data_IF_309701024851
#
_entry.id   IF_309701024851
#
_cell.length_a   1.000
_cell.length_b   1.000
_cell.length_c   1.000
_cell.angle_alpha   90.00
_cell.angle_beta   90.00
_cell.angle_gamma   90.00
#
_symmetry.space_group_name_H-M   'P 1'
#
loop_
_entity.id
_entity.type
_entity.pdbx_description
1 polymer ?
#
# COMPACT_ATOMS: atom_id res chain seq x y z
N UNK A 1 18.92 18.51 3.91
CA UNK A 1 18.37 18.58 2.54
C UNK A 1 18.97 20.52 2.73
N UNK A 2 19.27 21.43 2.10
CA UNK A 2 19.02 22.82 1.96
C UNK A 2 17.77 23.82 2.16
N UNK A 3 17.78 24.64 2.10
CA UNK A 3 16.47 25.18 2.29
C UNK A 3 15.94 25.49 0.84
N UNK A 4 17.23 25.64 0.01
CA UNK A 4 16.54 25.89 -1.45
C UNK A 4 15.91 24.73 -2.00
N UNK A 5 16.33 23.20 -1.86
CA UNK A 5 16.04 21.71 -2.09
C UNK A 5 14.52 22.10 -1.37
N UNK A 6 14.34 22.32 -0.10
CA UNK A 6 13.14 22.22 0.76
C UNK A 6 12.26 23.61 0.17
N UNK A 7 13.01 24.29 -0.93
CA UNK A 7 11.53 25.14 -1.67
C UNK A 7 11.04 24.59 -2.79
N UNK A 8 12.28 23.73 -3.30
CA UNK A 8 11.35 22.85 -4.58
C UNK A 8 10.90 21.57 -4.42
N UNK A 9 10.30 21.51 -3.18
CA UNK A 9 9.69 19.85 -3.07
C UNK A 9 8.60 19.96 -2.22
N UNK A 10 7.67 19.56 -2.16
CA UNK A 10 6.65 19.67 -1.39
C UNK A 10 6.35 18.01 -0.88
N UNK A 11 5.57 17.76 0.18
CA UNK A 11 5.03 16.50 0.87
C UNK A 11 3.46 16.44 0.49
N UNK A 12 2.82 15.58 -0.44
CA UNK A 12 1.59 15.38 -1.10
C UNK A 12 0.82 14.83 0.26
N UNK A 13 0.40 16.17 1.02
CA UNK A 13 -0.63 15.45 1.80
C UNK A 13 -1.89 14.93 1.63
N UNK A 14 -2.46 15.50 0.53
CA UNK A 14 -3.40 14.93 -0.06
C UNK A 14 -3.77 13.27 -0.27
N UNK A 15 -2.45 12.90 -0.59
CA UNK A 15 -2.17 11.03 -0.72
C UNK A 15 -2.60 10.58 0.18
N UNK A 16 -1.69 11.00 1.48
CA UNK A 16 -1.52 10.47 2.87
C UNK A 16 -2.78 10.94 3.63
N UNK A 17 -3.58 11.34 3.20
CA UNK A 17 -5.11 11.91 3.83
C UNK A 17 -6.19 10.95 3.56
N UNK A 18 -6.17 10.66 2.09
CA UNK A 18 -7.07 9.36 1.56
C UNK A 18 -6.36 8.13 1.84
N UNK A 19 -5.40 7.99 2.39
CA UNK A 19 -5.60 6.50 3.28
C UNK A 19 -5.27 6.28 4.59
N UNK A 20 -5.47 5.27 5.34
CA UNK A 20 -5.38 5.34 6.78
C UNK A 20 -4.55 4.74 7.01
N UNK A 21 -3.14 5.02 8.01
CA UNK A 21 -2.53 4.10 8.68
C UNK A 21 -2.94 4.78 10.39
N UNK A 22 -2.84 3.24 10.90
CA UNK A 22 -3.58 2.89 12.17
C UNK A 22 -2.43 3.97 13.29
N UNK A 23 -2.78 4.34 14.26
CA UNK A 23 -1.57 5.71 15.15
C UNK A 23 -0.82 4.06 15.57
N UNK A 24 0.44 4.35 15.81
CA UNK A 24 1.42 3.99 16.23
C UNK A 24 0.88 2.85 17.36
N UNK A 25 1.36 2.02 17.77
CA UNK A 25 0.57 1.07 19.65
C UNK A 25 2.00 2.15 20.46
N UNK A 26 1.58 2.59 21.75
CA UNK A 26 2.13 3.28 22.62
C UNK A 26 3.42 2.90 23.00
N UNK A 27 4.35 3.35 23.12
CA UNK A 27 5.89 2.94 22.85
C UNK A 27 6.67 1.70 24.29
N UNK A 28 5.06 1.77 25.05
CA UNK A 28 5.36 0.64 26.25
C UNK A 28 4.96 -0.79 25.59
N UNK A 29 4.32 -0.96 24.47
CA UNK A 29 4.55 -1.95 23.98
C UNK A 29 5.51 -2.57 23.59
N UNK A 30 6.32 -1.70 22.72
CA UNK A 30 7.49 -1.62 22.06
C UNK A 30 8.77 -1.65 23.18
N UNK A 31 9.18 -0.92 23.97
CA UNK A 31 10.17 -0.22 24.74
C UNK A 31 10.27 -1.60 26.36
N UNK A 32 10.66 -2.22 26.03
CA UNK A 32 10.43 -3.60 27.12
C UNK A 32 11.69 -2.93 28.46
N UNK A 33 10.90 -1.73 29.29
CA UNK A 33 11.59 -1.49 30.41
C UNK A 33 11.11 -2.57 31.49
N UNK A 34 11.35 -3.93 31.71
CA UNK A 34 10.85 -4.59 32.82
C UNK A 34 12.33 -4.53 33.52
N UNK A 35 12.87 -4.63 34.98
CA UNK A 35 13.68 -5.11 35.65
C UNK A 35 13.73 -6.59 35.70
N UNK A 36 14.96 -7.45 35.31
CA UNK A 36 15.41 -8.22 35.22
C UNK A 36 15.27 -9.50 36.42
N UNK A 37 13.95 -9.80 36.26
CA UNK A 37 13.66 -11.06 37.08
C UNK A 37 14.15 -12.21 36.38
N UNK A 38 15.35 -12.92 37.37
CA UNK A 38 16.35 -13.62 36.41
C UNK A 38 15.99 -14.95 36.71
N UNK A 39 14.50 -15.51 36.00
CA UNK A 39 14.42 -16.88 35.81
C UNK A 39 14.52 -16.59 34.37
N UNK A 40 15.78 -18.02 33.87
CA UNK A 40 15.57 -18.07 32.64
C UNK A 40 14.66 -18.89 31.93
N UNK A 41 13.45 -18.35 31.00
CA UNK A 41 12.23 -18.83 30.72
C UNK A 41 12.70 -19.40 29.53
N UNK A 42 12.88 -21.23 29.62
CA UNK A 42 13.03 -21.81 28.46
C UNK A 42 12.33 -21.65 26.88
N UNK A 43 12.64 -21.84 26.14
CA UNK A 43 11.70 -21.91 24.58
C UNK A 43 11.14 -23.13 24.74
N UNK A 44 11.40 -24.14 25.48
CA UNK A 44 11.02 -25.59 25.91
C UNK A 44 11.64 -26.28 24.83
N UNK A 45 10.85 -27.28 23.97
CA UNK A 45 11.20 -28.28 22.94
C UNK A 45 12.22 -27.54 21.58
N UNK A 46 11.95 -26.12 21.61
CA UNK A 46 12.28 -25.38 20.13
C UNK A 46 14.10 -25.09 20.55
N UNK A 47 14.13 -25.18 21.60
CA UNK A 47 15.58 -24.30 22.22
C UNK A 47 16.44 -25.64 21.72
N UNK A 48 16.34 -26.73 21.16
CA UNK A 48 17.18 -27.89 20.56
C UNK A 48 17.65 -26.69 19.37
N UNK A 49 17.37 -26.01 18.55
CA UNK A 49 17.50 -25.42 17.39
C UNK A 49 18.37 -24.55 17.07
N UNK A 50 19.27 -24.38 16.57
CA UNK A 50 20.22 -23.15 16.43
C UNK A 50 19.68 -21.75 16.10
N UNK A 51 20.22 -20.23 16.52
CA UNK A 51 19.19 -19.54 16.58
C UNK A 51 18.62 -19.46 15.21
N UNK A 52 20.13 -19.60 14.25
CA UNK A 52 20.01 -19.47 12.99
C UNK A 52 18.91 -20.02 12.48
N UNK A 53 18.13 -21.07 12.16
CA UNK A 53 17.37 -22.28 12.04
C UNK A 53 16.16 -21.19 12.77
N UNK A 54 16.10 -21.05 13.99
CA UNK A 54 14.92 -20.55 14.79
C UNK A 54 14.42 -18.81 13.55
N UNK A 55 15.52 -18.21 13.73
CA UNK A 55 15.22 -17.27 12.42
C UNK A 55 14.56 -16.83 11.24
N UNK A 56 15.31 -18.40 10.65
CA UNK A 56 15.09 -18.64 9.24
C UNK A 56 13.30 -19.58 9.40
N UNK A 57 12.75 -20.11 10.28
CA UNK A 57 11.49 -20.39 10.42
C UNK A 57 10.76 -19.46 11.31
N UNK A 58 10.65 -18.60 11.93
CA UNK A 58 10.00 -17.22 12.15
C UNK A 58 10.20 -16.17 10.74
N UNK A 59 11.33 -16.06 10.39
CA UNK A 59 11.13 -15.27 9.08
C UNK A 59 10.12 -15.62 8.01
N UNK A 60 9.78 -16.87 7.85
CA UNK A 60 8.42 -17.44 7.13
C UNK A 60 7.33 -17.34 8.16
N UNK A 61 7.06 -17.43 8.84
CA UNK A 61 6.28 -17.01 9.28
C UNK A 61 5.50 -15.96 9.51
N UNK A 62 3.79 -15.83 9.69
CA UNK A 62 3.16 -14.57 9.52
C UNK A 62 3.45 -13.73 10.31
N UNK A 63 3.16 -12.08 10.56
CA UNK A 63 3.17 -11.38 11.65
C UNK A 63 2.54 -11.77 12.51
N UNK A 64 1.50 -11.86 12.26
CA UNK A 64 0.74 -12.46 13.64
C UNK A 64 1.21 -13.55 14.48
N UNK A 65 1.83 -14.27 13.99
CA UNK A 65 2.29 -15.28 14.30
C UNK A 65 3.28 -15.28 15.31
N UNK A 66 4.44 -13.93 14.85
CA UNK A 66 5.50 -13.55 15.53
C UNK A 66 5.14 -12.89 17.09
N UNK A 67 3.68 -11.93 16.68
CA UNK A 67 3.69 -11.32 17.48
C UNK A 67 3.10 -11.54 18.46
N UNK A 68 1.92 -13.30 18.23
CA UNK A 68 1.60 -13.90 19.30
C UNK A 68 2.88 -15.07 20.06
N UNK A 69 3.78 -14.81 19.19
CA UNK A 69 5.03 -15.91 19.96
C UNK A 69 5.67 -15.04 20.77
N UNK A 70 6.13 -13.67 20.72
CA UNK A 70 6.72 -13.12 20.93
C UNK A 70 6.21 -13.02 22.78
N UNK A 71 4.96 -13.23 22.92
CA UNK A 71 4.31 -13.21 23.78
C UNK A 71 4.38 -14.11 25.09
N UNK A 72 4.65 -15.47 24.57
CA UNK A 72 4.84 -16.46 25.09
C UNK A 72 5.68 -16.63 26.46
N UNK A 73 7.25 -15.99 26.31
CA UNK A 73 7.87 -16.08 27.25
C UNK A 73 8.97 -14.71 26.73
N UNK A 74 10.06 -15.01 27.80
CA UNK A 74 10.95 -13.55 27.19
C UNK A 74 12.07 -13.93 26.44
N UNK A 75 12.37 -14.91 26.31
CA UNK A 75 13.34 -15.76 25.24
C UNK A 75 12.72 -16.03 23.79
N UNK A 76 11.21 -16.08 23.70
CA UNK A 76 10.58 -15.81 22.61
C UNK A 76 10.51 -14.77 21.87
N UNK A 77 10.47 -13.78 22.89
CA UNK A 77 10.67 -11.97 22.66
C UNK A 77 11.80 -11.58 22.20
N UNK A 78 12.71 -12.53 23.10
CA UNK A 78 14.21 -11.65 22.23
C UNK A 78 14.49 -12.54 21.00
N UNK A 79 14.16 -13.27 20.69
CA UNK A 79 14.24 -14.44 19.66
C UNK A 79 13.28 -13.51 18.32
N UNK A 80 12.00 -12.68 18.41
CA UNK A 80 12.01 -12.14 17.77
C UNK A 80 11.98 -10.95 17.56
N UNK A 81 12.56 -10.07 18.45
CA UNK A 81 13.18 -8.64 18.70
C UNK A 81 14.53 -9.01 18.12
N UNK A 82 15.08 -9.76 17.46
CA UNK A 82 16.53 -10.06 16.74
C UNK A 82 16.07 -10.51 15.79
N UNK A 83 14.86 -10.86 15.24
CA UNK A 83 14.93 -10.88 13.49
C UNK A 83 14.99 -10.19 13.35
N UNK A 84 15.76 -9.91 11.43
CA UNK A 84 16.11 -8.57 11.43
C UNK A 84 14.76 -8.12 10.77
N UNK A 85 14.09 -8.71 9.69
CA UNK A 85 13.05 -8.64 9.36
C UNK A 85 11.80 -7.81 10.18
N UNK A 86 11.47 -8.40 11.38
CA UNK A 86 10.34 -7.90 12.13
C UNK A 86 10.89 -6.26 13.04
N UNK A 87 12.46 -6.63 13.65
CA UNK A 87 13.12 -5.73 14.10
C UNK A 87 12.92 -4.68 13.33
N UNK A 88 13.52 -4.63 12.16
CA UNK A 88 13.59 -3.66 11.36
C UNK A 88 11.92 -2.85 10.88
N UNK A 89 10.99 -3.41 10.84
CA UNK A 89 9.82 -3.15 10.99
C UNK A 89 8.90 -2.60 12.22
N UNK A 90 9.22 -3.29 13.36
CA UNK A 90 8.31 -2.68 14.58
C UNK A 90 9.56 -1.14 15.00
N UNK A 91 10.71 -0.82 14.85
CA UNK A 91 11.43 0.27 14.73
C UNK A 91 11.12 1.21 13.76
N UNK A 92 11.45 0.59 12.45
CA UNK A 92 11.13 1.84 11.52
C UNK A 92 9.51 2.44 11.09
N UNK A 93 8.33 1.27 11.15
CA UNK A 93 6.97 1.53 10.81
C UNK A 93 6.37 1.00 11.96
N UNK A 94 6.39 1.50 13.16
CA UNK A 94 5.11 1.04 13.79
C UNK A 94 3.65 1.15 13.72
N UNK A 95 3.81 1.96 13.12
CA UNK A 95 2.30 2.69 12.45
C UNK A 95 1.42 1.73 11.12
N UNK A 96 3.00 1.39 10.77
CA UNK A 96 2.67 -0.02 9.33
C UNK A 96 2.00 -1.44 9.88
N UNK A 97 2.40 -1.63 11.06
CA UNK A 97 2.59 -3.08 11.72
C UNK A 97 1.11 -3.04 12.48
N UNK A 98 0.82 -1.79 13.33
CA UNK A 98 -0.18 -1.47 13.98
C UNK A 98 -1.50 -1.68 12.37
N UNK A 99 -1.22 -0.89 11.36
CA UNK A 99 -1.91 -1.60 10.64
C UNK A 99 -2.33 -2.65 9.99
N UNK A 100 -1.32 -3.05 9.75
CA UNK A 100 -1.62 -4.90 9.43
C UNK A 100 -2.40 -6.05 10.22
N UNK A 101 -2.00 -6.24 11.59
CA UNK A 101 -2.66 -6.51 12.66
C UNK A 101 -4.31 -5.89 12.49
N UNK A 102 -4.82 -4.73 12.50
CA UNK A 102 -6.23 -4.51 12.44
C UNK A 102 -6.83 -4.52 10.87
N UNK A 103 -5.88 -4.50 10.20
CA UNK A 103 -6.07 -4.92 8.73
C UNK A 103 -6.91 -6.36 8.46
N UNK A 104 -6.01 -7.08 9.34
CA UNK A 104 -6.14 -8.73 9.54
C UNK A 104 -5.06 -9.25 8.46
N UNK A 105 -4.20 -8.46 7.82
CA UNK A 105 -3.27 -8.82 6.60
C UNK A 105 -2.03 -9.10 7.66
N UNK A 106 -1.60 -8.95 8.73
CA UNK A 106 -0.62 -9.82 9.34
C UNK A 106 -0.68 -11.17 10.01
N UNK A 107 -2.22 -11.89 9.31
CA UNK A 107 -2.22 -13.50 9.29
C UNK A 107 -1.65 -13.92 8.03
N UNK A 108 -1.82 -13.46 6.87
CA UNK A 108 -1.71 -13.50 5.57
C UNK A 108 -0.15 -13.32 4.99
N UNK A 109 0.79 -12.46 5.45
CA UNK A 109 2.56 -12.13 4.90
C UNK A 109 3.38 -12.37 6.19
N UNK A 110 4.34 -12.60 5.81
CA UNK A 110 5.13 -12.83 6.53
C UNK A 110 6.62 -11.90 6.70
N UNK A 111 7.34 -11.68 8.00
CA UNK A 111 7.71 -10.74 8.19
C UNK A 111 9.09 -10.54 6.86
N UNK A 112 8.92 -11.26 5.72
CA UNK A 112 10.39 -11.24 4.32
C UNK A 112 9.13 -10.33 3.77
N UNK A 113 8.18 -10.50 3.52
CA UNK A 113 6.92 -9.65 2.55
C UNK A 113 7.04 -8.65 3.13
N UNK A 114 6.45 -8.22 4.49
CA UNK A 114 6.53 -6.72 4.55
C UNK A 114 8.19 -6.37 4.36
N UNK A 115 9.24 -6.88 4.84
CA UNK A 115 10.47 -6.05 4.92
C UNK A 115 10.88 -6.06 3.26
N UNK A 116 10.57 -6.96 2.30
CA UNK A 116 10.88 -6.53 1.30
C UNK A 116 10.32 -5.43 0.65
N UNK A 117 9.08 -4.96 0.87
CA UNK A 117 8.42 -3.91 0.82
C UNK A 117 8.84 -2.74 1.11
N UNK A 118 9.11 -2.85 2.59
CA UNK A 118 9.66 -1.77 3.10
C UNK A 118 11.09 -1.14 2.51
N UNK A 119 11.87 -2.38 2.23
CA UNK A 119 13.34 -2.23 1.60
C UNK A 119 13.55 -1.46 0.27
N UNK A 120 12.64 -2.19 -0.72
CA UNK A 120 12.72 -1.84 -1.93
C UNK A 120 11.84 -0.50 -2.32
N UNK A 121 12.35 0.52 -2.84
CA UNK A 121 11.43 1.58 -3.35
C UNK A 121 10.61 1.58 -4.14
N UNK A 122 10.43 0.60 -5.42
CA UNK A 122 9.98 0.37 -6.25
C UNK A 122 8.37 0.15 -6.20
N UNK A 123 7.92 1.06 -7.23
CA UNK A 123 6.08 0.16 -7.31
C UNK A 123 5.88 -1.05 -8.07
N UNK A 124 5.04 -2.07 -8.26
CA UNK A 124 4.93 -3.09 -8.40
C UNK A 124 4.67 -3.25 -9.94
N UNK A 125 3.99 -2.07 -10.36
CA UNK A 125 3.79 -2.26 -11.58
C UNK A 125 4.51 -1.17 -12.06
N UNK A 126 4.98 0.27 -12.05
CA UNK A 126 5.61 0.46 -12.91
C UNK A 126 7.10 0.90 -12.92
N UNK A 127 7.68 0.20 -11.39
CA UNK A 127 9.09 0.99 -11.29
C UNK A 127 9.62 2.41 -10.38
N UNK A 128 8.86 3.11 -10.98
CA UNK A 128 8.48 4.37 -10.33
C UNK A 128 8.71 3.90 -7.91
N UNK A 129 9.32 5.04 -8.02
CA UNK A 129 9.15 5.16 -6.15
C UNK A 129 7.59 5.43 -6.13
N UNK A 130 7.22 4.17 -4.78
CA UNK A 130 6.04 3.82 -4.21
C UNK A 130 6.18 4.44 -2.87
N UNK A 131 4.83 5.36 -2.76
CA UNK A 131 4.53 6.35 -1.12
C UNK A 131 3.45 5.34 -0.72
N UNK A 132 3.34 4.17 -1.14
CA UNK A 132 2.07 3.29 -0.16
C UNK A 132 2.21 1.70 -0.60
N UNK A 133 1.85 1.37 0.71
CA UNK A 133 1.62 -0.58 0.53
C UNK A 133 -0.03 -0.64 0.00
N UNK A 134 -0.33 -1.40 -0.90
CA UNK A 134 -1.17 -2.16 -1.30
C UNK A 134 -1.22 -3.04 0.06
N UNK A 135 -2.28 -3.42 0.56
CA UNK A 135 -2.64 -4.06 1.62
C UNK A 135 -2.95 -5.66 0.71
N UNK A 136 -3.79 -5.66 -0.32
CA UNK A 136 -4.17 -6.78 -0.63
C UNK A 136 -3.13 -8.08 -1.14
N UNK A 137 -2.47 -7.60 -1.60
CA UNK A 137 -1.04 -7.67 -2.63
C UNK A 137 -0.15 -7.98 -1.77
N UNK A 138 0.61 -7.45 -0.21
CA UNK A 138 1.78 -6.92 0.35
C UNK A 138 2.76 -5.95 -0.90
N UNK A 139 2.13 -5.33 -1.64
CA UNK A 139 3.16 -4.30 -2.86
C UNK A 139 2.87 -3.39 -2.37
N UNK A 140 4.40 -2.32 -2.72
CA UNK A 140 4.78 -1.41 -2.71
C UNK A 140 4.11 -0.52 -4.01
N UNK A 141 3.22 0.55 -4.12
CA UNK A 141 2.67 1.16 -5.14
C UNK A 141 2.81 2.61 -5.21
N UNK A 142 2.98 3.64 -6.28
CA UNK A 142 2.68 4.79 -6.29
C UNK A 142 1.35 5.39 -6.30
N UNK A 143 1.57 6.62 -6.31
CA UNK A 143 0.26 7.48 -6.27
C UNK A 143 -1.16 7.01 -7.36
N UNK A 144 -0.29 6.92 -8.58
CA UNK A 144 -0.70 7.24 -10.26
C UNK A 144 -1.01 5.78 -10.37
N UNK A 145 -0.63 4.69 -9.94
CA UNK A 145 -0.86 2.92 -10.68
C UNK A 145 -1.73 3.12 -8.94
N UNK A 146 -2.00 3.25 -8.26
CA UNK A 146 -2.84 3.03 -6.76
C UNK A 146 -4.26 3.54 -7.39
N UNK A 147 -3.99 4.69 -8.04
CA UNK A 147 -5.16 5.23 -8.70
C UNK A 147 -6.17 4.32 -9.77
N UNK A 148 -5.19 4.53 -10.70
CA UNK A 148 -5.63 3.99 -11.91
C UNK A 148 -4.80 2.91 -12.84
N UNK A 149 -4.53 2.23 -12.00
CA UNK A 149 -3.70 0.25 -12.43
C UNK A 149 -4.92 -0.38 -12.20
N UNK A 150 -4.81 -0.97 -13.19
CA UNK A 150 -5.82 -2.35 -12.97
C UNK A 150 -5.69 -2.93 -11.46
N UNK A 151 -4.33 -3.65 -12.08
CA UNK A 151 -3.48 -4.48 -10.57
C UNK A 151 -3.96 -3.89 -9.04
N UNK A 152 -4.06 -2.97 -8.83
CA UNK A 152 -4.33 -2.02 -7.96
C UNK A 152 -5.93 -2.16 -7.19
N UNK A 153 -6.96 -2.67 -8.16
CA UNK A 153 -8.03 -2.63 -8.08
C UNK A 153 -8.53 -3.89 -6.76
N UNK A 154 -9.25 -3.21 -5.85
CA UNK A 154 -9.63 -4.85 -5.33
C UNK A 154 -11.24 -4.70 -5.23
N UNK A 155 -11.91 -6.62 -4.68
CA UNK A 155 -13.50 -6.51 -4.72
C UNK A 155 -13.42 -6.33 -3.65
N UNK A 156 -15.03 -5.77 -3.35
CA UNK A 156 -15.20 -6.84 -2.18
C UNK A 156 -15.60 -8.34 -2.10
N UNK A 157 -15.81 -8.47 -0.58
CA UNK A 157 -15.78 -9.85 -0.55
C UNK A 157 -16.96 -10.33 -1.12
N UNK A 158 -18.43 -9.39 -0.88
CA UNK A 158 -19.40 -9.68 -1.48
C UNK A 158 -19.83 -9.83 -2.74
N UNK A 159 -18.81 -8.60 -3.41
CA UNK A 159 -19.12 -8.92 -5.00
C UNK A 159 -17.69 -10.22 -5.16
N UNK A 160 -17.03 -10.51 -4.78
CA UNK A 160 -16.16 -11.76 -5.10
C UNK A 160 -17.11 -13.01 -4.74
N UNK A 161 -17.67 -13.30 -3.72
CA UNK A 161 -18.91 -14.49 -3.98
C UNK A 161 -19.68 -14.46 -4.87
N UNK A 162 -20.56 -13.36 -4.99
CA UNK A 162 -21.63 -12.60 -5.75
C UNK A 162 -21.38 -13.53 -7.23
N UNK A 163 -20.11 -12.60 -7.90
CA UNK A 163 -19.41 -12.94 -9.12
C UNK A 163 -18.84 -14.14 -9.47
N UNK A 164 -18.44 -14.92 -8.37
CA UNK A 164 -17.49 -16.18 -8.41
C UNK A 164 -18.32 -17.26 -7.86
N UNK A 165 -19.81 -17.43 -7.01
CA UNK A 165 -19.92 -18.02 -6.80
C UNK A 165 -19.92 -18.73 -5.56
N UNK A 166 -19.03 -17.68 -5.04
CA UNK A 166 -17.96 -18.62 -3.52
C UNK A 166 -19.40 -18.70 -2.30
N UNK A 167 -19.27 -19.40 -1.37
CA UNK A 167 -19.52 -19.52 -0.17
C UNK A 167 -18.71 -19.01 1.27
N UNK A 168 -19.37 -18.89 2.07
CA UNK A 168 -18.80 -18.40 3.36
C UNK A 168 -18.28 -19.74 3.78
N UNK A 169 -18.29 -21.07 3.38
CA UNK A 169 -17.55 -22.11 3.81
C UNK A 169 -16.38 -22.52 3.25
N UNK A 170 -16.12 -22.42 2.24
CA UNK A 170 -15.38 -22.39 1.12
C UNK A 170 -13.98 -21.28 1.49
N UNK A 171 -14.85 -19.95 1.70
CA UNK A 171 -13.58 -18.92 2.32
C UNK A 171 -13.35 -18.88 3.40
N UNK A 172 -13.67 -19.70 4.64
CA UNK A 172 -13.34 -20.02 5.94
C UNK A 172 -12.35 -20.56 6.17
N UNK A 173 -11.51 -21.40 5.57
CA UNK A 173 -10.02 -21.84 5.29
C UNK A 173 -9.17 -21.02 5.17
N UNK A 174 -9.33 -19.83 4.91
CA UNK A 174 -8.02 -18.61 4.88
C UNK A 174 -7.70 -19.01 3.59
N UNK A 175 -7.96 -19.74 2.32
CA UNK A 175 -7.36 -19.47 1.42
C UNK A 175 -7.06 -18.56 0.24
N UNK A 176 -7.76 -17.57 0.91
CA UNK A 176 -8.00 -16.59 0.03
C UNK A 176 -7.59 -14.86 1.14
N UNK A 177 -6.22 -14.39 0.83
CA UNK A 177 -6.29 -13.02 1.96
C UNK A 177 -7.51 -11.97 1.78
N UNK A 178 -8.32 -11.84 3.04
CA UNK A 178 -9.18 -10.99 3.16
C UNK A 178 -8.79 -9.90 3.92
N UNK A 179 -8.39 -8.46 3.40
CA UNK A 179 -8.14 -7.32 3.91
C UNK A 179 -9.61 -6.69 4.61
N UNK A 180 -9.27 -6.12 6.03
CA UNK A 180 -10.14 -5.42 6.67
C UNK A 180 -9.84 -4.03 6.47
N UNK A 181 -11.21 -3.02 5.55
CA UNK A 181 -10.60 -1.78 5.57
C UNK A 181 -10.14 -1.20 7.14
N UNK A 182 -9.57 -0.12 7.75
CA UNK A 182 -10.01 0.40 8.80
C UNK A 182 -10.86 1.47 8.78
N UNK A 183 -12.14 1.50 9.18
CA UNK A 183 -12.71 2.52 9.78
C UNK A 183 -12.47 4.12 9.86
N UNK A 184 -12.94 4.83 9.75
CA UNK A 184 -12.84 6.71 9.65
C UNK A 184 -13.09 7.55 8.55
N UNK A 185 -12.98 8.61 9.09
CA UNK A 185 -13.69 10.09 8.12
C UNK A 185 -12.16 10.25 7.10
N UNK A 186 -12.25 10.69 6.00
CA UNK A 186 -11.64 10.81 5.28
C UNK A 186 -11.85 11.31 3.92
N UNK A 187 -10.85 11.83 3.36
CA UNK A 187 -10.82 12.54 1.62
C UNK A 187 -10.71 11.56 0.82
N UNK A 188 -11.37 10.88 -0.03
CA UNK A 188 -10.81 9.59 -0.78
C UNK A 188 -10.49 10.59 -2.09
N UNK A 189 -10.65 11.34 -2.50
CA UNK A 189 -10.95 11.67 -4.22
C UNK A 189 -10.64 13.38 -3.97
N UNK A 190 -9.55 13.94 -4.89
CA UNK A 190 -8.97 15.33 -4.38
C UNK A 190 -10.44 16.24 -4.72
N UNK A 191 -10.27 17.27 -3.63
CA UNK A 191 -11.93 17.86 -4.36
C UNK A 191 -12.97 17.38 -3.98
N UNK A 192 -12.99 16.12 -2.97
CA UNK A 192 -13.94 15.40 -2.89
C UNK A 192 -14.68 16.12 -1.45
N UNK A 193 -15.83 15.88 -0.78
CA UNK A 193 -15.91 16.20 0.76
C UNK A 193 -15.64 14.98 1.15
N UNK A 194 -15.19 15.10 2.85
CA UNK A 194 -14.86 14.29 3.75
C UNK A 194 -16.20 13.71 4.13
N UNK A 195 -15.74 12.52 4.03
CA UNK A 195 -17.29 11.16 4.82
C UNK A 195 -16.57 9.86 5.70
N UNK A 196 -17.42 9.65 6.20
CA UNK A 196 -17.18 8.52 7.16
C UNK A 196 -17.28 7.23 5.94
N UNK A 197 -16.77 6.49 6.74
CA UNK A 197 -16.30 5.20 6.13
C UNK A 197 -16.53 3.92 7.17
N UNK A 198 -17.44 3.40 6.74
CA UNK A 198 -17.30 1.59 7.70
C UNK A 198 -16.20 0.48 7.04
N UNK A 199 -15.84 -0.28 7.92
CA UNK A 199 -15.25 -1.39 7.44
C UNK A 199 -15.80 -2.13 6.60
N UNK A 200 -14.92 -2.38 5.18
CA UNK A 200 -15.09 -2.93 4.56
C UNK A 200 -14.40 -4.34 4.15
N UNK A 201 -14.48 -5.47 3.72
CA UNK A 201 -14.18 -6.66 3.64
C UNK A 201 -13.80 -6.58 1.94
N UNK A 202 -12.02 -6.88 2.01
CA UNK A 202 -12.10 -6.34 0.12
C UNK A 202 -10.51 -7.22 -0.02
N UNK A 203 -10.71 -8.24 -1.26
CA UNK A 203 -9.99 -9.26 -1.52
C UNK A 203 -9.29 -8.64 -3.05
N UNK A 204 -8.08 -9.83 -3.20
CA UNK A 204 -7.83 -9.69 -4.68
C UNK A 204 -8.67 -10.30 -5.55
N UNK A 205 -8.98 -9.48 -6.55
CA UNK A 205 -9.89 -9.76 -7.96
C UNK A 205 -9.11 -11.31 -8.37
N UNK A 206 -7.83 -11.20 -8.76
CA UNK A 206 -6.92 -12.85 -9.25
C UNK A 206 -7.16 -13.59 -8.50
N UNK A 207 -6.74 -13.05 -7.04
CA UNK A 207 -6.90 -14.57 -6.27
C UNK A 207 -8.33 -15.14 -5.94
N UNK A 208 -9.87 -14.61 -6.10
CA UNK A 208 -10.51 -14.94 -6.23
C UNK A 208 -10.87 -15.89 -6.85
N UNK A 209 -10.60 -14.97 -8.42
CA UNK A 209 -10.98 -16.01 -9.40
C UNK A 209 -9.86 -17.23 -9.69
N UNK A 210 -8.75 -17.37 -9.15
CA UNK A 210 -7.68 -18.66 -9.33
C UNK A 210 -8.52 -19.45 -8.08
N UNK A 211 -9.09 -19.23 -7.24
CA UNK A 211 -10.03 -19.96 -6.08
C UNK A 211 -11.28 -20.64 -6.91
N UNK A 212 -11.71 -19.65 -7.21
CA UNK A 212 -12.95 -19.90 -8.26
C UNK A 212 -12.68 -21.07 -9.40
N UNK A 213 -11.86 -20.87 -9.96
CA UNK A 213 -11.02 -21.83 -11.11
C UNK A 213 -10.70 -23.28 -10.10
N UNK A 214 -10.49 -23.39 -9.21
CA UNK A 214 -10.15 -24.15 -8.31
C UNK A 214 -11.26 -25.33 -7.71
N UNK A 215 -12.40 -24.03 -7.54
CA UNK A 215 -13.97 -24.60 -6.94
C UNK A 215 -14.88 -25.41 -8.12
N UNK A 216 -14.55 -24.44 -9.05
CA UNK A 216 -16.01 -24.85 -10.07
C UNK A 216 -14.98 -25.59 -11.15
N UNK A 217 -13.93 -25.61 -11.82
CA UNK A 217 -13.33 -26.03 -12.90
C UNK A 217 -12.47 -25.41 -13.71
N UNK A 218 -13.01 -25.35 -14.74
CA UNK A 218 -12.25 -25.13 -16.28
C UNK A 218 -13.10 -23.00 -16.26
N UNK A 219 -11.93 -22.35 -17.53
CA UNK A 219 -12.13 -21.05 -17.17
C UNK A 219 -13.68 -20.56 -18.05
N UNK A 220 -13.88 -21.53 -18.81
CA UNK A 220 -15.47 -21.38 -20.19
C UNK A 220 -16.57 -21.74 -18.80
N UNK A 221 -16.59 -22.87 -18.13
CA UNK A 221 -17.19 -22.73 -16.72
C UNK A 221 -17.64 -21.74 -16.06
N UNK A 222 -16.12 -21.06 -15.76
CA UNK A 222 -16.48 -19.54 -15.09
C UNK A 222 -16.66 -18.36 -16.01
N UNK A 223 -16.62 -18.20 -16.98
CA UNK A 223 -16.87 -17.42 -17.60
C UNK A 223 -18.78 -17.23 -18.13
N UNK A 224 -19.12 -18.72 -18.53
CA UNK A 224 -20.54 -18.95 -18.00
C UNK A 224 -21.52 -18.54 -16.71
N UNK A 225 -20.60 -18.80 -16.11
CA UNK A 225 -20.63 -18.71 -14.46
C UNK A 225 -20.99 -17.31 -13.97
N UNK A 226 -20.16 -16.40 -14.41
CA UNK A 226 -20.23 -14.83 -14.93
C UNK A 226 -21.29 -14.36 -15.63
N UNK A 227 -21.46 -15.00 -16.27
CA UNK A 227 -22.17 -14.36 -17.74
C UNK A 227 -24.23 -14.67 -16.94
N UNK A 228 -24.08 -15.70 -16.46
CA UNK A 228 -25.63 -15.98 -16.09
C UNK A 228 -25.85 -15.62 -14.95
N UNK A 229 -25.32 -14.56 -13.95
CA UNK A 229 -25.85 -13.93 -13.18
C UNK A 229 -26.86 -13.19 -12.79
N UNK A 230 -27.94 -12.95 -12.89
CA UNK A 230 -29.37 -12.24 -12.43
C UNK A 230 -29.73 -11.23 -12.29
N UNK A 231 -28.84 -10.28 -11.25
CA UNK A 231 -29.04 -8.94 -10.78
C UNK A 231 -29.70 -8.05 -11.21
N UNK A 232 -31.17 -7.74 -10.88
CA UNK A 232 -32.01 -6.68 -11.44
C UNK A 232 -31.48 -5.16 -11.18
N UNK A 233 -31.02 -4.97 -9.99
CA UNK A 233 -30.82 -3.33 -9.91
C UNK A 233 -29.26 -2.96 -10.61
N UNK A 234 -29.58 -1.48 -11.05
CA UNK A 234 -28.39 -1.35 -12.02
C UNK A 234 -27.14 -0.91 -11.30
N UNK A 235 -26.87 -1.01 -10.23
CA UNK A 235 -25.82 -1.26 -9.22
C UNK A 235 -24.77 -2.52 -9.44
N UNK A 236 -25.48 -3.33 -9.17
CA UNK A 236 -25.28 -4.57 -9.07
C UNK A 236 -24.74 -5.10 -10.75
N UNK A 237 -25.17 -4.45 -11.59
CA UNK A 237 -24.87 -4.68 -12.76
C UNK A 237 -24.03 -3.58 -13.19
N UNK A 238 -23.50 -2.78 -12.64
CA UNK A 238 -22.32 -1.97 -12.94
C UNK A 238 -20.94 -2.58 -12.50
N UNK A 239 -21.22 -2.97 -11.14
CA UNK A 239 -20.11 -3.62 -10.43
C UNK A 239 -19.96 -4.97 -11.18
N UNK A 240 -20.66 -5.71 -11.50
CA UNK A 240 -20.65 -6.60 -12.42
C UNK A 240 -19.75 -6.47 -13.71
N UNK A 241 -19.91 -5.77 -14.48
CA UNK A 241 -19.54 -4.99 -15.86
C UNK A 241 -18.39 -4.54 -15.33
N UNK A 242 -18.04 -3.84 -14.25
CA UNK A 242 -16.78 -3.41 -13.56
C UNK A 242 -16.01 -4.96 -13.33
N UNK A 243 -16.05 -5.34 -12.50
CA UNK A 243 -15.32 -6.83 -12.47
C UNK A 243 -15.15 -7.90 -13.41
N UNK A 244 -16.39 -7.75 -14.45
CA UNK A 244 -15.89 -8.37 -15.71
C UNK A 244 -14.48 -8.11 -16.56
N UNK A 245 -14.83 -6.86 -16.44
CA UNK A 245 -13.48 -5.93 -17.18
C UNK A 245 -12.47 -6.26 -16.01
N UNK A 246 -12.39 -5.89 -14.86
CA UNK A 246 -11.50 -6.37 -14.40
C UNK A 246 -10.74 -8.06 -14.91
N UNK A 247 -11.18 -8.80 -15.09
CA UNK A 247 -11.05 -10.29 -15.69
C UNK A 247 -10.83 -10.48 -16.86
N UNK A 248 -10.88 -9.57 -17.43
CA UNK A 248 -10.62 -9.81 -18.95
C UNK A 248 -9.51 -8.60 -19.89
N UNK A 249 -8.45 -9.07 -20.18
CA UNK A 249 -7.06 -8.34 -21.25
C UNK A 249 -7.69 -7.21 -21.33
N UNK A 250 -8.73 -6.49 -21.44
CA UNK A 250 -9.18 -5.11 -22.22
C UNK A 250 -8.95 -4.18 -20.54
N UNK A 251 -9.06 -4.52 -19.41
CA UNK A 251 -8.85 -3.71 -18.57
C UNK A 251 -7.44 -3.07 -18.42
N UNK A 252 -7.36 -2.30 -19.16
CA UNK A 252 -5.71 -0.99 -18.82
C UNK A 252 -6.21 -0.19 -18.37
N UNK A 253 -5.11 0.41 -18.02
CA UNK A 253 -5.29 1.55 -17.31
C UNK A 253 -5.56 2.96 -18.53
N UNK A 254 -5.74 3.40 -19.32
CA UNK A 254 -6.90 4.01 -20.41
C UNK A 254 -8.28 3.37 -19.99
N UNK A 255 -8.97 2.59 -20.08
CA UNK A 255 -10.28 1.99 -19.46
C UNK A 255 -10.52 2.57 -18.14
N UNK A 256 -9.69 2.10 -17.45
CA UNK A 256 -9.69 3.01 -15.89
C UNK A 256 -10.07 4.24 -15.77
N UNK A 257 -9.06 5.01 -16.57
CA UNK A 257 -9.04 6.53 -16.15
C UNK A 257 -10.56 6.96 -17.01
N UNK A 258 -10.81 6.40 -17.98
CA UNK A 258 -12.23 6.77 -18.69
C UNK A 258 -13.19 6.31 -18.25
N UNK A 259 -13.23 5.46 -16.94
CA UNK A 259 -14.48 4.95 -16.65
C UNK A 259 -14.17 5.46 -15.02
N UNK A 260 -14.64 5.89 -14.55
CA UNK A 260 -14.22 6.10 -12.97
C UNK A 260 -15.24 5.99 -12.08
N UNK A 261 -15.40 4.68 -11.21
CA UNK A 261 -16.91 3.90 -10.70
C UNK A 261 -16.17 4.76 -9.59
N UNK A 262 -17.60 4.67 -8.77
CA UNK A 262 -17.45 4.98 -7.12
C UNK A 262 -16.55 3.80 -6.24
N UNK A 263 -16.30 2.39 -6.97
CA UNK A 263 -15.52 1.40 -6.29
C UNK A 263 -14.24 1.83 -6.49
N UNK A 264 -13.61 2.44 -6.84
CA UNK A 264 -12.00 3.16 -7.00
C UNK A 264 -11.62 3.74 -5.70
N UNK A 265 -12.42 4.39 -4.78
CA UNK A 265 -12.32 4.43 -3.47
C UNK A 265 -11.96 3.10 -2.90
N UNK A 266 -12.39 2.45 -3.20
CA UNK A 266 -11.55 0.76 -2.55
C UNK A 266 -10.23 0.52 -2.27
N UNK A 267 -9.75 0.91 -3.39
CA UNK A 267 -7.77 1.45 -3.58
C UNK A 267 -7.58 1.88 -2.74
N UNK A 268 -8.03 3.26 -1.92
CA UNK A 268 -7.42 3.48 -0.94
C UNK A 268 -7.76 3.44 0.42
N UNK A 269 -9.00 2.55 0.39
CA UNK A 269 -9.17 2.16 1.38
C UNK A 269 -8.35 0.04 1.65
N UNK A 270 -8.38 0.02 0.68
CA UNK A 270 -7.02 -1.19 1.01
C UNK A 270 -5.72 -0.64 0.85
N UNK A 271 -5.22 -0.25 1.37
CA UNK A 271 -4.11 0.86 1.26
C UNK A 271 -3.67 1.50 2.56
N UNK A 272 -2.17 1.92 2.34
CA UNK A 272 -1.57 2.36 3.54
C UNK A 272 -0.60 3.11 2.66
N UNK A 273 0.12 4.27 3.52
CA UNK A 273 1.26 5.22 3.18
C UNK A 273 2.53 4.40 4.18
N UNK A 274 3.33 4.30 3.33
CA UNK A 274 4.42 3.46 3.83
C UNK A 274 5.71 3.93 3.33
N UNK A 275 6.67 3.95 4.41
CA UNK A 275 7.99 4.58 4.49
C UNK A 275 8.98 3.72 3.31
N UNK A 276 10.10 4.36 2.51
CA UNK A 276 11.26 3.29 1.91
C UNK A 276 12.34 3.68 3.49
N UNK A 277 12.95 2.03 3.88
CA UNK A 277 13.96 2.05 4.78
C UNK A 277 15.20 0.90 4.37
N UNK A 278 16.05 1.77 3.80
CA UNK A 278 16.96 0.87 3.11
C UNK A 278 17.65 0.04 4.05
N UNK A 279 18.04 -1.38 3.31
CA UNK A 279 18.17 -2.68 4.18
C UNK A 279 19.51 -2.39 4.88
N UNK A 280 20.73 -1.49 4.75
CA UNK A 280 21.70 -1.66 5.29
C UNK A 280 22.17 -1.01 6.29
N UNK A 281 21.12 0.08 6.61
CA UNK A 281 21.58 1.28 7.35
C UNK A 281 21.22 1.02 8.45
N UNK A 282 22.22 0.82 9.79
CA UNK A 282 22.08 0.63 11.28
C UNK A 282 21.21 1.51 11.92
N UNK A 283 20.86 2.94 11.39
CA UNK A 283 20.26 3.97 11.33
C UNK A 283 19.85 4.52 10.16
N UNK A 284 18.23 3.22 10.17
CA UNK A 284 17.56 3.83 8.90
C UNK A 284 16.91 5.36 8.76
N UNK A 285 17.88 5.63 7.22
CA UNK A 285 17.20 6.82 6.58
C UNK A 285 15.89 6.46 6.38
N UNK A 286 15.03 7.05 6.94
CA UNK A 286 13.31 6.96 6.40
C UNK A 286 13.03 8.36 5.46
N UNK A 287 12.23 7.24 4.04
CA UNK A 287 12.40 8.59 3.40
C UNK A 287 10.62 8.09 2.97
N UNK A 288 9.86 9.02 3.04
CA UNK A 288 8.07 9.48 2.47
C UNK A 288 8.08 9.35 1.71
N UNK A 289 8.82 9.85 0.01
CA UNK A 289 8.65 9.77 -0.74
C UNK A 289 8.48 11.60 -0.70
N UNK A 290 9.00 12.69 -1.96
CA UNK A 290 8.77 14.16 -2.11
C UNK A 290 8.12 14.48 -3.43
N UNK A 291 7.10 15.43 -4.03
CA UNK A 291 7.05 15.43 -5.15
C UNK A 291 7.69 17.20 -5.66
N UNK A 292 7.51 17.34 -6.98
CA UNK A 292 8.67 18.42 -7.37
C UNK A 292 7.69 19.86 -7.32
N UNK A 293 7.65 20.71 -6.67
CA UNK A 293 6.88 21.86 -6.50
C UNK A 293 6.92 22.63 -8.21
N UNK A 294 7.76 22.71 -8.92
CA UNK A 294 7.82 22.98 -10.54
C UNK A 294 6.60 21.97 -11.17
N UNK A 295 6.65 20.87 -10.87
CA UNK A 295 5.05 19.63 -11.76
C UNK A 295 4.00 20.25 -10.66
N UNK A 296 4.48 20.60 -9.81
CA UNK A 296 3.06 21.46 -9.68
C UNK A 296 2.28 22.63 -9.61
N UNK A 297 3.37 23.29 -9.93
CA UNK A 297 2.97 24.61 -10.52
C UNK A 297 2.33 24.41 -12.20
N UNK A 298 2.73 23.79 -12.87
CA UNK A 298 2.93 22.97 -14.30
C UNK A 298 1.84 22.98 -14.07
N UNK A 299 1.32 21.80 -13.59
CA UNK A 299 -0.25 21.18 -13.04
C UNK A 299 -1.45 22.30 -12.77
N UNK A 300 -1.13 23.25 -11.80
CA UNK A 300 -2.05 24.33 -11.29
C UNK A 300 -2.15 25.70 -12.79
N UNK A 301 -1.47 26.05 -13.44
CA UNK A 301 -1.06 26.73 -14.23
C UNK A 301 -2.06 25.88 -15.84
N UNK A 302 -1.96 24.76 -16.40
CA UNK A 302 -2.77 24.31 -16.79
C UNK A 302 -4.29 24.49 -16.40
N UNK A 303 -4.53 23.74 -15.28
CA UNK A 303 -5.76 23.66 -14.66
C UNK A 303 -6.62 25.33 -15.05
N UNK A 304 -5.64 25.89 -14.53
CA UNK A 304 -5.63 27.48 -14.06
C UNK A 304 -6.53 28.24 -15.73
N UNK A 305 -5.71 27.56 -16.53
CA UNK A 305 -6.09 27.75 -18.41
C UNK A 305 -7.00 27.07 -19.01
N UNK A 306 -7.39 25.86 -18.46
CA UNK A 306 -8.82 25.18 -18.49
C UNK A 306 -7.93 24.28 -19.50
N UNK A 307 -6.59 23.58 -19.59
CA UNK A 307 -5.88 22.97 -20.78
C UNK A 307 -5.39 21.49 -20.06
N UNK A 308 -5.95 21.17 -19.31
CA UNK A 308 -6.30 19.79 -18.78
C UNK A 308 -6.87 18.82 -19.03
N UNK A 309 -6.74 18.80 -20.72
CA UNK A 309 -7.69 18.01 -21.33
C UNK A 309 -6.67 16.84 -22.32
N UNK A 310 -7.41 15.63 -22.45
CA UNK A 310 -6.60 14.41 -23.37
C UNK A 310 -5.76 13.43 -22.38
N UNK A 311 -4.37 13.26 -23.86
CA UNK A 311 -2.99 12.72 -23.08
C UNK A 311 -2.02 13.82 -22.39
N UNK A 312 -2.34 15.47 -22.44
CA UNK A 312 -1.41 16.35 -22.20
C UNK A 312 -2.15 16.62 -20.77
N UNK A 313 -2.84 16.79 -20.34
CA UNK A 313 -3.72 16.90 -18.88
C UNK A 313 -3.35 15.29 -18.20
N UNK A 314 -3.80 14.26 -18.84
CA UNK A 314 -3.23 13.21 -17.81
C UNK A 314 -1.46 13.04 -17.39
N UNK A 315 -0.55 13.66 -18.60
CA UNK A 315 1.04 13.90 -18.35
C UNK A 315 1.04 14.76 -17.37
N UNK A 316 0.39 15.57 -17.33
CA UNK A 316 0.48 16.58 -16.50
C UNK A 316 0.44 16.45 -14.78
N UNK A 317 -0.95 15.65 -15.00
CA UNK A 317 -1.44 15.25 -14.04
C UNK A 317 -0.35 13.95 -12.96
N UNK A 318 0.42 13.00 -13.81
CA UNK A 318 1.10 12.19 -13.90
C UNK A 318 2.52 12.50 -12.91
N UNK A 319 3.19 13.67 -13.91
CA UNK A 319 4.18 14.44 -13.29
C UNK A 319 3.79 15.06 -11.62
N UNK A 320 2.89 16.22 -11.52
CA UNK A 320 2.73 16.26 -10.03
C UNK A 320 2.39 15.22 -9.05
N UNK A 321 1.86 13.78 -9.71
CA UNK A 321 1.39 13.22 -8.50
C UNK A 321 3.22 12.13 -8.32
N UNK A 322 3.51 12.36 -9.13
CA UNK A 322 5.20 11.22 -8.70
C UNK A 322 6.08 11.81 -7.78
N UNK A 323 5.58 10.55 -7.10
CA UNK A 323 6.95 10.91 -5.78
C UNK A 323 8.37 10.52 -6.29
N UNK A 324 9.37 10.56 -5.29
CA UNK A 324 10.61 10.10 -5.55
C UNK A 324 11.22 10.09 -4.30
N UNK A 325 12.38 9.50 -4.34
CA UNK A 325 13.25 9.25 -2.89
C UNK A 325 14.11 10.71 -2.83
N UNK A 326 14.69 10.84 -2.27
CA UNK A 326 15.63 12.11 -2.54
C UNK A 326 16.74 12.12 -3.25
N UNK A 327 17.62 11.20 -3.69
CA UNK A 327 18.04 10.67 -4.74
C UNK A 327 17.87 11.21 -5.88
N UNK A 328 16.33 10.43 -6.39
CA UNK A 328 15.79 10.60 -7.24
C UNK A 328 15.39 11.78 -7.77
N UNK A 329 14.68 12.39 -6.80
CA UNK A 329 14.13 14.15 -6.79
C UNK A 329 15.28 14.47 -7.07
N UNK A 330 16.41 14.93 -6.70
CA UNK A 330 17.55 15.76 -6.49
C UNK A 330 18.46 15.42 -8.82
N UNK A 331 18.14 14.13 -9.30
CA UNK A 331 18.23 14.13 -10.44
C UNK A 331 16.98 14.38 -11.55
N UNK A 332 15.40 14.56 -10.87
CA UNK A 332 14.42 15.10 -11.83
C UNK A 332 14.75 16.64 -11.63
N UNK A 333 15.38 17.61 -10.60
CA UNK A 333 15.52 18.70 -10.53
C UNK A 333 16.12 19.46 -12.00
N UNK A 334 17.06 18.10 -11.63
CA UNK A 334 18.08 18.68 -13.48
C UNK A 334 17.34 18.99 -14.82
N UNK A 335 15.77 17.69 -14.82
CA UNK A 335 15.70 17.61 -16.08
C UNK A 335 14.07 18.19 -16.31
N UNK A 336 13.75 18.67 -14.74
CA UNK A 336 12.59 19.73 -15.02
C UNK A 336 12.25 21.30 -15.25
N UNK A 337 11.77 21.28 -16.00
CA UNK A 337 11.69 22.77 -16.77
C UNK A 337 11.86 23.35 -15.83
N UNK A 338 10.45 24.00 -15.23
CA UNK A 338 9.71 24.16 -14.45
C UNK A 338 10.23 24.99 -13.10
N UNK A 339 11.33 23.78 -12.67
CA UNK A 339 12.35 23.92 -11.53
C UNK A 339 13.22 24.76 -12.12
N UNK A 340 13.77 24.24 -12.93
CA UNK A 340 14.79 25.29 -13.68
C UNK A 340 15.16 26.85 -13.76
N UNK A 341 13.61 27.19 -14.20
CA UNK A 341 13.70 28.72 -14.66
C UNK A 341 12.95 28.91 -13.02
N UNK A 342 12.43 28.17 -11.71
CA UNK A 342 12.17 28.77 -10.67
C UNK A 342 14.08 28.80 -10.46
N UNK A 343 14.73 27.73 -10.31
CA UNK A 343 16.37 28.08 -9.66
C UNK A 343 16.85 29.17 -10.42
N UNK A 344 17.05 29.90 -11.92
CA UNK A 344 17.55 30.71 -12.72
C UNK A 344 16.71 32.20 -11.86
N UNK A 345 15.31 32.19 -11.83
CA UNK A 345 15.06 33.60 -10.96
C UNK A 345 15.48 33.61 -9.57
N UNK A 346 15.57 32.56 -8.83
CA UNK A 346 16.10 32.78 -7.58
C UNK A 346 17.52 32.72 -7.75
N UNK A 347 18.49 32.68 -8.23
CA UNK A 347 20.02 33.49 -8.55
C UNK A 347 19.62 34.64 -9.03
N UNK A 348 19.08 35.40 -9.77
CA UNK A 348 19.03 36.33 -10.04
C UNK A 348 18.76 37.59 -9.03
N UNK A 349 17.75 36.74 -8.34
CA UNK A 349 16.98 38.13 -6.81
C UNK A 349 18.47 37.84 -6.09
N UNK A 350 19.47 36.57 -5.68
CA UNK A 350 20.37 36.80 -4.81
C UNK A 350 21.66 37.79 -5.52
N UNK A 351 21.81 38.40 -6.81
CA UNK A 351 22.50 39.07 -7.39
C UNK A 351 22.47 40.26 -7.43
N UNK A 352 21.36 40.29 -7.37
CA UNK A 352 21.04 42.09 -7.38
C UNK A 352 20.62 42.40 -5.86
N UNK A 353 20.97 41.81 -4.95
CA UNK A 353 21.35 42.29 -3.38
C UNK A 353 22.75 42.44 -3.22
#
# INVERSE_FOLDING_TARGET
MSETLLSLSYAPNVFREAVSTAPAPPSTFLAGNRPPIRVESTLGKIAILPVESLHEILGHCSIYTLVTFRLVCENSKRLVDTLLPYGRLVVAAPALLATLLRTKCATFFTAYDVYHVLTNPACFSCGRFGAFMYLVECARCCAWCLRYSPKTMPMTLAEAKSVFKLTDKQLANGQIPVVSSLPGRRVIRVGGRERDYKTVKLVSGDHARLFALFTHGNEQALAELIASGTSRTHENYRQRQHAKALLTDQNTEAYVRNNPTREHRYRFLASTHLPYVPAFNPTPTIEWGVCCQGCQDAFANALAADTLRGDRGWALTRRRDTEYTVAEFLQHVTTCPETQTKLQNSQITKAGD
#
